data_IF_080431683697
#
_entry.id   IF_080431683697
#
_cell.length_a   1.000
_cell.length_b   1.000
_cell.length_c   1.000
_cell.angle_alpha   90.00
_cell.angle_beta   90.00
_cell.angle_gamma   90.00
#
_symmetry.space_group_name_H-M   'P 1'
#
loop_
_entity.id
_entity.type
_entity.pdbx_description
1 polymer ?
#
# COMPACT_ATOMS: atom_id res chain seq x y z
N UNK A 1 51.04 -73.77 -5.61
CA UNK A 1 50.95 -74.73 -6.63
C UNK A 1 49.53 -74.55 -6.43
N UNK A 2 48.83 -73.96 -7.49
CA UNK A 2 48.41 -74.58 -8.55
C UNK A 2 46.69 -75.04 -8.47
N UNK A 3 45.70 -75.13 -9.01
CA UNK A 3 45.90 -74.45 -10.45
C UNK A 3 43.82 -74.26 -10.50
N UNK A 4 43.35 -73.79 -11.51
CA UNK A 4 41.97 -73.77 -12.00
C UNK A 4 41.05 -74.83 -12.12
N UNK A 5 39.66 -74.95 -11.77
CA UNK A 5 38.75 -73.48 -13.16
C UNK A 5 37.28 -74.13 -13.00
N UNK A 6 36.66 -73.57 -13.22
CA UNK A 6 35.26 -73.03 -13.95
C UNK A 6 34.21 -74.86 -13.43
N UNK A 7 32.82 -74.05 -13.58
CA UNK A 7 31.86 -73.39 -14.29
C UNK A 7 30.78 -73.88 -13.30
N UNK A 8 29.46 -72.58 -13.51
CA UNK A 8 28.33 -72.73 -13.14
C UNK A 8 27.32 -71.58 -13.31
N UNK A 9 26.25 -71.79 -14.38
CA UNK A 9 26.01 -70.53 -15.01
C UNK A 9 24.81 -69.59 -14.71
N UNK A 10 24.61 -68.78 -15.21
CA UNK A 10 24.29 -67.23 -15.45
C UNK A 10 22.22 -67.72 -14.32
N UNK A 11 21.96 -66.66 -13.93
CA UNK A 11 20.99 -65.50 -14.19
C UNK A 11 20.93 -64.14 -13.43
N UNK A 12 20.91 -62.97 -14.77
CA UNK A 12 20.53 -61.64 -14.48
C UNK A 12 20.15 -60.77 -13.34
N UNK A 13 20.58 -59.67 -13.27
CA UNK A 13 20.33 -58.61 -12.19
C UNK A 13 19.02 -57.71 -12.27
N UNK A 14 18.41 -57.24 -11.10
CA UNK A 14 17.69 -56.56 -10.99
C UNK A 14 18.16 -55.10 -10.45
N UNK A 15 18.01 -54.49 -11.90
CA UNK A 15 18.37 -52.84 -11.52
C UNK A 15 17.02 -52.14 -10.92
N UNK A 16 16.94 -51.29 -10.34
CA UNK A 16 17.37 -50.15 -10.43
C UNK A 16 16.80 -48.79 -9.81
N UNK A 17 17.23 -47.84 -9.64
CA UNK A 17 16.69 -46.57 -9.63
C UNK A 17 15.93 -46.00 -8.02
N UNK A 18 16.39 -45.50 -7.45
CA UNK A 18 16.15 -44.94 -6.20
C UNK A 18 15.17 -43.72 -6.65
N UNK A 19 14.24 -43.44 -5.92
CA UNK A 19 13.01 -42.32 -6.62
C UNK A 19 13.14 -41.18 -5.71
N UNK A 20 14.57 -40.01 -5.98
CA UNK A 20 14.43 -39.26 -5.48
C UNK A 20 13.17 -38.13 -5.69
N UNK A 21 12.31 -37.12 -4.86
CA UNK A 21 11.46 -36.45 -5.32
C UNK A 21 12.26 -35.13 -5.83
N UNK A 22 11.26 -35.27 -7.23
CA UNK A 22 11.82 -33.82 -7.88
C UNK A 22 11.04 -32.94 -7.31
N UNK A 23 11.52 -31.95 -6.74
CA UNK A 23 11.32 -30.15 -7.05
C UNK A 23 10.32 -29.55 -7.73
N UNK A 24 8.89 -29.17 -7.91
CA UNK A 24 8.35 -28.64 -8.65
C UNK A 24 9.52 -27.29 -8.52
N UNK A 25 10.06 -26.90 -9.56
CA UNK A 25 10.53 -25.31 -9.89
C UNK A 25 9.53 -24.34 -9.61
N UNK A 26 8.77 -23.50 -9.13
CA UNK A 26 8.10 -22.80 -9.20
C UNK A 26 8.30 -21.95 -10.88
N UNK A 27 7.66 -22.53 -11.61
CA UNK A 27 7.90 -21.59 -13.01
C UNK A 27 7.09 -20.33 -12.86
N UNK A 28 7.82 -19.50 -13.01
CA UNK A 28 7.11 -17.99 -13.19
C UNK A 28 5.85 -18.01 -13.77
N UNK A 29 5.26 -17.36 -13.70
CA UNK A 29 3.63 -16.91 -14.61
C UNK A 29 4.31 -16.67 -16.02
N UNK A 30 3.63 -16.76 -17.13
CA UNK A 30 3.90 -16.82 -18.60
C UNK A 30 3.85 -14.81 -18.35
N UNK A 31 4.34 -14.23 -19.10
CA UNK A 31 4.61 -12.54 -19.54
C UNK A 31 3.56 -12.78 -19.83
N UNK A 32 2.58 -11.49 -19.04
CA UNK A 32 1.58 -11.09 -19.63
C UNK A 32 1.57 -9.97 -21.17
N UNK A 33 0.70 -10.33 -22.17
CA UNK A 33 0.83 -9.45 -23.25
C UNK A 33 0.86 -7.73 -23.12
N UNK A 34 1.52 -7.26 -23.71
CA UNK A 34 1.71 -5.93 -23.85
C UNK A 34 0.32 -5.09 -23.61
N UNK A 35 0.01 -4.13 -22.85
CA UNK A 35 -0.92 -3.12 -23.11
C UNK A 35 -1.16 -2.17 -24.42
N UNK A 36 -2.16 -2.15 -25.08
CA UNK A 36 -2.34 -0.81 -25.83
C UNK A 36 -2.08 0.47 -25.00
N UNK A 37 -1.84 1.53 -25.32
CA UNK A 37 -2.12 3.11 -24.76
C UNK A 37 -3.97 2.87 -23.94
N UNK A 38 -4.58 2.74 -24.82
CA UNK A 38 -5.85 2.81 -24.66
C UNK A 38 -6.02 1.57 -22.77
N UNK A 39 -5.51 0.59 -22.89
CA UNK A 39 -5.80 -0.48 -22.59
C UNK A 39 -5.47 0.00 -20.45
N UNK A 40 -3.82 0.29 -20.99
CA UNK A 40 -2.90 0.93 -20.04
C UNK A 40 -3.95 1.77 -19.40
N UNK A 41 -4.74 3.30 -19.95
CA UNK A 41 -5.25 4.07 -19.06
C UNK A 41 -6.34 3.55 -18.85
N UNK A 42 -7.08 2.40 -18.99
CA UNK A 42 -8.23 1.86 -18.17
C UNK A 42 -7.84 1.32 -17.24
N UNK A 43 -6.74 0.68 -17.38
CA UNK A 43 -6.13 -0.27 -15.84
C UNK A 43 -5.63 0.49 -14.99
N UNK A 44 -5.26 1.65 -15.27
CA UNK A 44 -4.10 2.48 -14.53
C UNK A 44 -5.38 3.58 -13.99
N UNK A 45 -6.36 3.62 -14.15
CA UNK A 45 -7.52 4.68 -13.67
C UNK A 45 -7.94 4.87 -12.33
N UNK A 46 -7.35 3.77 -11.44
CA UNK A 46 -7.51 3.82 -10.08
C UNK A 46 -6.53 4.23 -9.36
N UNK A 47 -5.21 4.04 -9.44
CA UNK A 47 -3.95 4.69 -9.30
C UNK A 47 -4.34 6.28 -9.53
N UNK A 48 -4.60 6.49 -10.91
CA UNK A 48 -5.10 8.17 -11.39
C UNK A 48 -5.61 8.84 -10.27
N UNK A 49 -6.87 8.16 -10.24
CA UNK A 49 -7.54 8.80 -9.10
C UNK A 49 -7.32 8.86 -7.74
N UNK A 50 -6.51 7.82 -7.08
CA UNK A 50 -5.99 7.90 -6.37
C UNK A 50 -4.75 9.10 -5.90
N UNK A 51 -3.99 9.27 -7.09
CA UNK A 51 -2.87 9.99 -7.06
C UNK A 51 -3.57 11.60 -7.00
N UNK A 52 -4.56 11.95 -7.61
CA UNK A 52 -5.17 13.08 -7.96
C UNK A 52 -5.83 13.42 -5.92
N UNK A 53 -6.07 12.96 -4.87
CA UNK A 53 -6.48 12.98 -3.80
C UNK A 53 -4.96 12.91 -3.35
N UNK A 54 -4.31 11.95 -3.15
CA UNK A 54 -2.88 12.26 -2.72
C UNK A 54 -2.20 13.23 -2.87
N UNK A 55 -2.03 14.08 -4.28
CA UNK A 55 -2.07 15.36 -4.06
C UNK A 55 -1.98 16.47 -3.59
N UNK A 56 -3.36 16.17 -2.87
CA UNK A 56 -4.21 17.05 -2.41
C UNK A 56 -3.58 17.25 -0.79
N UNK A 57 -3.22 16.17 -0.23
CA UNK A 57 -2.78 15.95 1.04
C UNK A 57 -1.26 15.92 0.89
N UNK A 58 -0.67 15.72 0.18
CA UNK A 58 1.08 15.92 0.13
C UNK A 58 0.95 17.43 -0.09
N UNK A 59 0.33 18.31 -1.03
CA UNK A 59 0.52 20.04 -0.67
C UNK A 59 0.00 20.68 0.45
N UNK A 60 -0.99 19.86 1.42
CA UNK A 60 -1.82 20.39 2.50
C UNK A 60 -0.60 20.14 3.84
N UNK A 61 0.00 18.85 3.72
CA UNK A 61 0.95 18.68 4.27
C UNK A 61 2.04 19.48 4.30
N UNK A 62 2.18 19.41 2.80
CA UNK A 62 3.82 20.30 3.26
C UNK A 62 3.42 21.55 3.21
N UNK A 63 2.39 22.57 2.94
CA UNK A 63 1.92 23.84 3.50
C UNK A 63 2.33 23.81 5.23
N UNK A 64 1.73 23.11 5.89
CA UNK A 64 1.03 22.78 7.33
C UNK A 64 2.84 22.64 8.20
N UNK A 65 3.55 21.60 7.31
CA UNK A 65 4.95 20.69 7.77
C UNK A 65 5.64 21.51 7.61
N UNK A 66 5.87 22.97 6.28
CA UNK A 66 7.10 23.75 6.39
C UNK A 66 6.46 25.49 7.37
N UNK A 67 5.41 24.96 7.51
CA UNK A 67 5.28 26.53 8.46
C UNK A 67 6.05 26.09 9.66
N UNK A 68 5.32 25.31 10.32
CA UNK A 68 5.99 24.01 11.66
C UNK A 68 7.15 23.98 11.59
N UNK A 69 8.06 23.97 10.69
CA UNK A 69 9.78 23.73 10.40
C UNK A 69 10.04 24.69 10.84
N UNK A 70 9.63 25.90 9.82
CA UNK A 70 10.40 26.86 10.01
C UNK A 70 9.49 28.00 10.90
N UNK A 71 8.76 28.03 11.31
CA UNK A 71 7.88 28.70 12.59
C UNK A 71 7.11 30.08 12.15
N UNK A 72 7.03 30.09 10.83
CA UNK A 72 6.52 30.93 9.72
C UNK A 72 5.07 29.88 9.35
N UNK A 73 3.96 30.90 9.41
CA UNK A 73 2.89 30.66 8.56
C UNK A 73 3.00 30.82 6.98
N UNK A 74 2.19 30.40 6.26
CA UNK A 74 2.54 30.97 4.47
C UNK A 74 2.14 32.59 4.59
N UNK A 75 2.74 33.18 3.76
CA UNK A 75 2.45 34.76 3.71
C UNK A 75 1.19 35.02 3.29
N UNK A 76 0.29 36.17 3.71
CA UNK A 76 -1.24 36.53 3.81
C UNK A 76 -2.01 35.21 4.19
N UNK A 77 -1.69 34.24 5.23
CA UNK A 77 -2.18 33.07 5.76
C UNK A 77 -2.56 33.35 7.06
N UNK A 78 -3.48 33.74 7.51
CA UNK A 78 -4.63 34.38 8.45
C UNK A 78 -4.32 32.93 9.52
N UNK A 79 -4.33 33.08 11.15
CA UNK A 79 -4.33 31.77 12.19
C UNK A 79 -5.67 31.18 11.65
N UNK A 80 -6.46 31.71 11.66
CA UNK A 80 -7.98 30.60 11.84
C UNK A 80 -7.50 30.18 10.36
N UNK A 81 -7.41 30.49 9.33
CA UNK A 81 -7.32 30.14 7.94
C UNK A 81 -6.46 28.80 7.87
N UNK A 82 -4.94 28.73 8.73
CA UNK A 82 -3.83 28.18 8.45
C UNK A 82 -4.44 26.94 9.71
N UNK A 83 -5.54 26.87 11.21
CA UNK A 83 -6.18 26.23 11.66
C UNK A 83 -6.83 24.94 11.04
N UNK A 84 -7.93 26.15 10.13
CA UNK A 84 -8.72 25.21 9.37
C UNK A 84 -8.04 24.22 8.06
N UNK A 85 -6.96 24.55 7.28
CA UNK A 85 -6.60 23.82 6.77
C UNK A 85 -5.89 22.57 7.26
N UNK A 86 -5.36 22.81 8.60
CA UNK A 86 -4.40 21.48 9.00
C UNK A 86 -6.12 20.19 9.16
N UNK A 87 -7.44 21.24 10.07
CA UNK A 87 -7.96 20.36 10.33
C UNK A 87 -8.84 19.57 8.72
N UNK A 88 -9.05 20.55 7.70
CA UNK A 88 -9.40 20.21 6.90
C UNK A 88 -8.63 18.82 5.82
N UNK A 89 -7.64 18.90 5.74
CA UNK A 89 -6.31 17.66 5.83
C UNK A 89 -7.02 16.61 6.16
N UNK A 90 -6.88 16.67 7.73
CA UNK A 90 -7.72 15.35 8.52
C UNK A 90 -9.09 15.10 8.32
N UNK A 91 -9.85 15.81 8.15
CA UNK A 91 -11.26 15.69 7.55
C UNK A 91 -11.31 14.96 6.32
N UNK A 92 -10.63 15.21 4.94
CA UNK A 92 -10.15 14.43 3.82
C UNK A 92 -9.71 13.13 3.74
N UNK A 93 -8.55 13.28 4.69
CA UNK A 93 -8.09 12.20 5.10
C UNK A 93 -8.58 11.26 5.64
N UNK A 94 -9.78 11.23 6.39
CA UNK A 94 -10.34 10.54 7.41
C UNK A 94 -11.76 9.88 6.12
N UNK A 95 -12.03 10.63 5.78
CA UNK A 95 -13.54 10.60 4.67
C UNK A 95 -13.12 9.65 3.64
N UNK A 96 -11.24 9.83 2.92
CA UNK A 96 -11.10 9.02 1.91
C UNK A 96 -10.55 7.80 2.40
N UNK A 97 -9.88 7.65 3.29
CA UNK A 97 -9.97 6.26 3.88
C UNK A 97 -10.95 5.34 4.15
N UNK A 98 -11.79 6.15 4.73
CA UNK A 98 -13.01 5.02 5.06
C UNK A 98 -14.04 4.78 3.59
N UNK A 99 -13.76 5.46 2.89
CA UNK A 99 -14.37 5.15 1.32
C UNK A 99 -13.69 3.53 1.20
N UNK A 100 -12.36 4.03 0.50
CA UNK A 100 -11.68 2.68 0.24
C UNK A 100 -11.93 1.86 1.47
N UNK A 101 -11.85 1.74 2.60
CA UNK A 101 -12.09 0.61 3.59
C UNK A 101 -13.10 -0.15 3.12
N UNK A 102 -14.30 0.98 3.25
CA UNK A 102 -15.68 0.25 3.27
C UNK A 102 -16.25 -0.28 1.48
N UNK A 103 -15.60 0.37 0.52
CA UNK A 103 -15.89 0.32 -0.94
C UNK A 103 -14.98 -0.52 -2.09
N UNK A 104 -14.19 -0.07 -1.24
CA UNK A 104 -12.79 -0.17 -2.74
C UNK A 104 -12.02 -1.43 -2.28
N UNK A 105 -11.20 -1.12 -1.35
CA UNK A 105 -10.67 -2.51 -0.65
C UNK A 105 -11.38 -4.05 -0.54
N UNK A 106 -12.50 -3.80 -0.03
CA UNK A 106 -12.98 -5.01 -0.22
C UNK A 106 -13.19 -6.06 -1.32
N UNK A 107 -13.41 -4.75 -2.24
CA UNK A 107 -13.33 -5.47 -3.92
C UNK A 107 -12.05 -6.20 -4.56
N UNK A 108 -11.02 -5.15 -4.03
CA UNK A 108 -9.82 -5.70 -4.68
C UNK A 108 -9.34 -6.36 -3.70
N UNK A 109 -9.76 -7.44 -2.48
CA UNK A 109 -8.86 -8.64 -1.56
C UNK A 109 -9.69 -9.70 -2.11
N UNK A 110 -10.66 -9.38 -2.96
CA UNK A 110 -11.25 -10.78 -3.90
C UNK A 110 -10.57 -11.01 -4.51
N UNK A 111 -8.98 -10.87 -5.31
CA UNK A 111 -8.51 -11.04 -5.61
C UNK A 111 -6.85 -11.04 -5.69
N UNK A 112 -7.04 -9.69 -5.18
CA UNK A 112 -5.58 -8.73 -4.82
C UNK A 112 -5.15 -9.23 -3.28
N UNK A 113 -4.04 -10.43 -3.05
CA UNK A 113 -3.57 -10.34 -1.79
C UNK A 113 -3.25 -9.41 -1.11
N UNK A 114 -2.52 -8.42 -1.53
CA UNK A 114 -2.09 -7.10 -0.88
C UNK A 114 -3.33 -6.64 -0.23
N UNK A 115 -4.63 -6.89 -0.29
CA UNK A 115 -5.44 -5.93 0.49
C UNK A 115 -6.53 -6.94 1.23
N UNK A 116 -5.92 -8.00 1.60
CA UNK A 116 -6.46 -9.41 2.42
C UNK A 116 -6.47 -9.29 4.33
N UNK A 117 -7.44 -8.84 4.41
CA UNK A 117 -7.30 -8.73 5.68
C UNK A 117 -6.94 -10.44 6.59
N UNK A 118 -6.39 -11.12 7.54
CA UNK A 118 -6.52 -12.12 8.09
C UNK A 118 -5.94 -13.77 7.49
N UNK A 119 -5.37 -13.30 6.67
CA UNK A 119 -4.21 -14.44 6.38
C UNK A 119 -4.48 -15.43 5.65
N UNK A 120 -4.48 -15.02 4.14
CA UNK A 120 -4.59 -16.17 2.73
C UNK A 120 -2.84 -15.44 2.29
N UNK A 121 -3.01 -13.59 2.45
CA UNK A 121 -1.21 -13.40 1.71
C UNK A 121 -0.31 -12.99 2.40
N UNK A 122 -0.08 -13.63 4.09
CA UNK A 122 0.79 -13.13 5.34
C UNK A 122 0.66 -11.59 5.64
N UNK A 123 2.20 -11.08 6.02
CA UNK A 123 2.46 -10.00 6.52
C UNK A 123 2.13 -8.66 5.77
N UNK A 124 2.47 -8.68 4.53
CA UNK A 124 2.22 -7.51 3.43
C UNK A 124 0.23 -7.73 3.10
N UNK A 125 -0.18 -8.45 2.89
CA UNK A 125 -1.77 -8.46 3.21
C UNK A 125 -2.65 -7.32 3.59
N UNK A 126 -1.55 -6.70 4.86
CA UNK A 126 -2.60 -6.10 5.37
C UNK A 126 -1.66 -4.45 5.68
N UNK A 127 -0.59 -4.48 4.87
CA UNK A 127 0.59 -3.64 5.44
C UNK A 127 -0.57 -1.98 4.83
N UNK A 128 -1.29 -1.63 3.97
CA UNK A 128 -2.17 -1.08 3.64
C UNK A 128 -3.05 -0.33 5.04
N UNK A 129 -3.51 -1.53 5.41
CA UNK A 129 -4.97 -1.54 6.51
C UNK A 129 -3.92 -1.11 7.38
N UNK A 130 -2.92 -1.45 8.25
CA UNK A 130 -2.32 -1.05 9.45
C UNK A 130 -2.11 0.10 8.86
N UNK A 131 -1.32 0.79 7.95
CA UNK A 131 -1.08 2.32 7.70
C UNK A 131 -2.05 2.94 7.94
N UNK A 132 -3.19 2.80 7.58
CA UNK A 132 -4.28 3.53 7.77
C UNK A 132 -4.35 3.83 9.72
N UNK A 133 -4.90 2.81 10.15
CA UNK A 133 -4.66 2.58 11.36
C UNK A 133 -3.59 3.88 12.24
N UNK A 134 -2.04 3.66 11.59
CA UNK A 134 -1.32 4.25 12.36
C UNK A 134 -1.69 5.57 12.31
N UNK A 135 -1.88 5.93 10.57
CA UNK A 135 -2.28 7.50 10.72
C UNK A 135 -3.65 8.34 11.07
N UNK A 136 -4.35 6.99 10.99
CA UNK A 136 -5.45 7.46 11.97
C UNK A 136 -5.18 7.84 13.45
N UNK A 137 -4.33 6.93 14.32
CA UNK A 137 -3.95 7.55 15.57
C UNK A 137 -3.05 8.82 15.34
N UNK A 138 -2.16 8.71 14.58
CA UNK A 138 -1.22 10.25 14.46
C UNK A 138 -2.10 10.97 14.16
N UNK A 139 -3.16 11.27 13.64
CA UNK A 139 -4.10 12.26 13.28
C UNK A 139 -5.47 12.49 14.20
N UNK A 140 -5.41 11.96 15.50
CA UNK A 140 -5.86 11.76 16.90
C UNK A 140 -5.51 13.27 17.15
N UNK A 141 -4.01 12.52 17.57
CA UNK A 141 -3.38 13.90 18.21
C UNK A 141 -3.32 15.03 17.97
N UNK A 142 -3.21 15.14 16.25
CA UNK A 142 -3.15 16.49 15.65
C UNK A 142 -4.44 17.17 15.50
N UNK A 143 -5.14 16.22 15.39
CA UNK A 143 -6.80 17.24 15.58
C UNK A 143 -7.48 17.53 16.71
N UNK A 144 -7.24 16.73 18.03
CA UNK A 144 -7.55 17.30 19.47
C UNK A 144 -6.51 18.86 19.73
N UNK A 145 -5.25 18.86 19.07
CA UNK A 145 -4.38 19.88 19.68
C UNK A 145 -4.69 20.63 18.68
N UNK A 146 -4.86 21.01 17.06
CA UNK A 146 -5.67 22.36 16.31
C UNK A 146 -7.03 22.22 16.82
N UNK A 147 -8.18 21.99 17.46
CA UNK A 147 -9.13 22.41 18.07
C UNK A 147 -9.11 23.13 18.91
N UNK A 148 -8.40 22.52 20.05
CA UNK A 148 -7.98 23.27 21.19
C UNK A 148 -7.34 24.87 21.08
N UNK A 149 -6.66 24.96 19.83
CA UNK A 149 -6.01 26.07 19.39
C UNK A 149 -6.66 26.94 18.64
N UNK A 150 -8.34 26.62 17.99
CA UNK A 150 -8.96 26.88 17.24
C UNK A 150 -10.12 27.51 18.25
N UNK A 151 -10.33 26.60 18.93
CA UNK A 151 -11.02 27.16 20.12
C UNK A 151 -10.24 27.87 21.03
N UNK A 152 -9.46 28.55 21.57
CA UNK A 152 -8.35 29.39 22.17
C UNK A 152 -7.99 28.70 23.54
N UNK A 153 -7.85 27.57 23.52
CA UNK A 153 -8.19 26.63 24.96
C UNK A 153 -6.39 26.51 25.01
N UNK A 154 -5.60 26.63 24.09
CA UNK A 154 -4.05 26.95 23.76
C UNK A 154 -3.47 27.23 22.70
N UNK A 155 -2.56 28.13 22.98
CA UNK A 155 -1.68 29.06 21.92
C UNK A 155 -1.40 27.97 20.72
N UNK A 156 -1.56 28.57 19.63
CA UNK A 156 -0.55 27.83 18.53
C UNK A 156 1.09 27.37 18.36
N UNK A 157 1.00 26.56 18.83
CA UNK A 157 3.19 26.47 19.12
C UNK A 157 3.35 25.24 18.20
N UNK A 158 4.23 26.68 16.98
CA UNK A 158 4.46 25.25 15.93
C UNK A 158 5.18 23.79 15.99
N UNK A 159 6.51 24.03 17.14
CA UNK A 159 6.77 22.94 17.35
C UNK A 159 6.40 21.98 17.87
N UNK A 160 5.09 22.10 18.29
CA UNK A 160 4.02 21.28 18.71
C UNK A 160 3.55 20.64 17.82
N UNK A 161 3.52 21.72 16.85
CA UNK A 161 2.24 20.65 15.69
C UNK A 161 3.18 19.95 14.38
N UNK A 162 4.77 20.45 14.67
CA UNK A 162 5.58 19.88 13.90
C UNK A 162 5.58 18.23 14.62
N UNK A 163 5.74 18.31 16.30
CA UNK A 163 5.54 16.97 16.37
C UNK A 163 4.57 16.06 16.54
N UNK A 164 3.55 16.39 16.27
CA UNK A 164 2.28 15.71 15.95
C UNK A 164 2.18 15.32 14.87
N UNK A 165 2.93 16.06 13.67
CA UNK A 165 3.37 15.31 12.50
C UNK A 165 4.37 14.36 12.13
N UNK A 166 4.99 14.79 12.60
CA UNK A 166 6.58 13.97 12.73
C UNK A 166 6.13 12.36 13.16
N UNK A 167 5.11 12.51 14.25
CA UNK A 167 4.33 10.83 14.80
C UNK A 167 4.08 10.20 13.61
N UNK A 168 3.54 10.19 12.25
CA UNK A 168 2.73 9.75 11.31
C UNK A 168 2.98 10.10 9.94
N UNK A 169 4.13 10.96 9.65
CA UNK A 169 3.83 11.32 8.26
C UNK A 169 5.46 10.61 7.70
N UNK A 170 6.25 9.69 8.03
CA UNK A 170 6.46 8.95 7.24
C UNK A 170 5.73 7.66 6.96
N UNK A 171 4.47 7.49 7.76
CA UNK A 171 3.49 6.38 7.21
C UNK A 171 2.51 6.90 6.30
N UNK A 172 2.38 8.20 6.27
CA UNK A 172 1.45 9.06 5.59
C UNK A 172 2.33 8.83 4.18
N UNK A 173 3.28 9.42 4.13
CA UNK A 173 4.21 9.52 2.63
C UNK A 173 4.32 8.42 2.03
N UNK A 174 4.56 7.26 2.75
CA UNK A 174 4.87 5.75 2.26
C UNK A 174 3.78 5.07 1.85
N UNK A 175 2.05 5.35 2.33
CA UNK A 175 1.11 5.03 2.08
C UNK A 175 0.56 5.35 1.10
N UNK A 176 0.84 7.07 0.55
CA UNK A 176 0.39 7.75 -0.40
C UNK A 176 1.23 6.61 -2.33
N UNK A 177 2.14 6.65 -1.48
CA UNK A 177 3.29 6.50 -2.81
C UNK A 177 2.97 4.52 -2.95
N UNK A 178 2.92 4.16 -1.96
CA UNK A 178 2.69 2.34 -1.90
C UNK A 178 1.68 2.19 -2.74
N UNK A 179 0.03 2.42 -2.44
CA UNK A 179 -1.04 2.40 -2.61
C UNK A 179 -1.23 2.52 -4.48
N UNK A 180 -1.13 3.93 -4.98
CA UNK A 180 -0.53 4.35 -6.31
C UNK A 180 0.17 3.37 -7.01
N UNK A 181 1.27 2.69 -6.38
CA UNK A 181 1.79 1.77 -7.29
C UNK A 181 1.25 0.55 -7.29
N UNK A 182 0.67 -0.18 -6.04
CA UNK A 182 -0.37 -1.24 -5.93
C UNK A 182 -1.37 -1.38 -6.34
N UNK A 183 -2.34 -0.17 -7.12
CA UNK A 183 -3.25 -0.01 -7.95
C UNK A 183 -2.97 0.24 -9.51
N UNK A 184 -1.65 0.78 -9.37
CA UNK A 184 -0.57 0.88 -10.91
C UNK A 184 -1.38 -0.69 -12.02
N UNK A 185 -1.48 0.20 -13.09
CA UNK A 185 -1.95 -0.79 -14.14
C UNK A 185 -1.09 -2.25 -14.35
N UNK A 186 0.43 -2.02 -14.34
CA UNK A 186 1.17 -3.38 -14.02
C UNK A 186 0.81 -4.09 -13.31
N UNK A 187 0.01 -3.95 -12.36
CA UNK A 187 0.05 -5.25 -10.85
C UNK A 187 -1.53 -5.37 -11.16
N UNK A 188 -2.43 -4.36 -11.38
CA UNK A 188 -3.65 -4.45 -11.40
C UNK A 188 -3.90 -5.21 -12.33
N UNK A 189 -3.62 -5.66 -13.57
CA UNK A 189 -3.71 -6.65 -14.61
C UNK A 189 -3.50 -7.73 -14.33
N UNK A 190 -3.09 -8.01 -13.51
CA UNK A 190 -2.41 -9.95 -12.99
C UNK A 190 -3.92 -10.40 -12.37
N UNK A 191 -4.79 -9.68 -12.05
CA UNK A 191 -5.51 -10.26 -10.82
C UNK A 191 -7.51 -9.96 -11.89
N UNK A 192 -7.35 -8.78 -12.40
CA UNK A 192 -8.41 -8.41 -12.72
C UNK A 192 -8.14 -7.98 -14.28
N UNK A 193 -9.29 -8.31 -15.12
CA UNK A 193 -9.59 -8.05 -16.35
C UNK A 193 -10.32 -6.47 -16.52
N UNK A 194 -10.20 -5.93 -17.94
CA UNK A 194 -10.90 -4.29 -18.07
C UNK A 194 -11.81 -4.55 -17.18
N UNK A 195 -13.02 -5.18 -17.83
CA UNK A 195 -14.94 -5.01 -17.71
C UNK A 195 -14.76 -5.11 -16.13
N UNK A 196 -13.68 -5.85 -15.47
CA UNK A 196 -14.19 -6.00 -13.75
C UNK A 196 -13.60 -4.93 -13.33
N UNK A 197 -12.27 -3.81 -13.70
CA UNK A 197 -11.77 -2.84 -13.61
C UNK A 197 -12.79 -1.83 -13.52
N UNK A 198 -13.53 -1.71 -14.34
CA UNK A 198 -14.38 -0.47 -14.97
C UNK A 198 -15.86 -0.48 -13.67
N UNK A 199 -16.01 -2.05 -12.68
CA UNK A 199 -16.65 -2.03 -12.23
C UNK A 199 -16.36 -1.56 -10.74
N UNK A 200 -14.99 -1.64 -10.58
CA UNK A 200 -14.47 -0.72 -9.08
C UNK A 200 -15.35 0.56 -9.22
N UNK A 201 -15.79 0.58 -7.78
CA UNK A 201 -15.91 1.53 -7.16
C UNK A 201 -15.15 2.73 -6.94
N UNK A 202 -15.54 4.15 -7.26
CA UNK A 202 -14.09 5.24 -7.48
C UNK A 202 -15.13 6.40 -7.28
#
# INVERSE_FOLDING_TARGET
MASAAEDSPATSPTSGVVNEPVTEEEKAPPALPPLSAHEFKQYNRLAEHMDYFHEHFRRSWTTLYTAASSGRRPAGMGLKQFLDEGLSLISHLTTHHNIEETYVFPVLARKMPEFQAGGRGGRKAAELLQQHKEIHKGMDGMEDYLRRCRNGETDLEMSVLRTQMDTWGEVLWKHLDQEVKTLGADNVRRYFTLDEVKRIPM
#
